data_IF_776432594381
#
_entry.id   IF_776432594381
#
_cell.length_a   1.000
_cell.length_b   1.000
_cell.length_c   1.000
_cell.angle_alpha   90.00
_cell.angle_beta   90.00
_cell.angle_gamma   90.00
#
_symmetry.space_group_name_H-M   'P 1'
#
loop_
_entity.id
_entity.type
_entity.pdbx_description
1 polymer ?
#
# COMPACT_ATOMS: atom_id res chain seq x y z
N UNK A 1 -0.50 -26.60 0.21
CA UNK A 1 -2.18 -26.04 -0.13
C UNK A 1 -1.96 -25.00 -0.07
N UNK A 2 -2.24 -24.28 -1.22
CA UNK A 2 -2.27 -22.83 -1.36
C UNK A 2 -3.03 -21.89 -0.30
N UNK A 3 -2.91 -21.43 0.66
CA UNK A 3 -3.55 -20.30 1.38
C UNK A 3 -4.37 -19.20 0.19
N UNK A 4 -5.49 -19.19 -0.21
CA UNK A 4 -5.84 -17.76 -0.56
C UNK A 4 -6.06 -16.93 0.18
N UNK A 5 -4.92 -16.30 0.00
CA UNK A 5 -4.63 -14.79 1.18
C UNK A 5 -6.17 -13.64 0.92
N UNK A 6 -6.89 -14.41 1.56
CA UNK A 6 -8.15 -13.11 1.14
C UNK A 6 -7.56 -11.76 1.28
N UNK A 7 -7.89 -11.43 -0.58
CA UNK A 7 -7.51 -9.53 -0.40
C UNK A 7 -9.01 -9.16 -0.01
N UNK A 8 -7.97 -8.12 1.12
CA UNK A 8 -9.08 -7.30 1.80
C UNK A 8 -9.51 -6.34 0.75
N UNK A 9 -10.21 -6.53 0.52
CA UNK A 9 -10.50 -5.56 -0.99
C UNK A 9 -11.03 -4.02 -0.95
N UNK A 10 -10.39 -2.95 -1.32
CA UNK A 10 -10.48 -1.74 -0.49
C UNK A 10 -11.52 -1.33 -0.81
N UNK A 11 -12.88 -2.19 -1.00
CA UNK A 11 -14.55 -1.82 -0.78
C UNK A 11 -14.34 -2.11 0.35
N UNK A 12 -13.73 -2.95 1.38
CA UNK A 12 -13.70 -2.54 2.90
C UNK A 12 -12.96 -1.97 3.56
N UNK A 13 -11.98 -1.23 3.19
CA UNK A 13 -11.42 -0.23 3.72
C UNK A 13 -12.33 0.77 3.33
N UNK A 14 -13.12 1.16 2.62
CA UNK A 14 -14.18 2.36 2.12
C UNK A 14 -15.51 2.09 3.16
N UNK A 15 -15.57 1.04 3.48
CA UNK A 15 -16.51 0.53 4.29
C UNK A 15 -16.38 0.66 6.16
N UNK A 16 -15.32 0.72 5.82
CA UNK A 16 -14.55 0.94 7.77
C UNK A 16 -14.78 2.11 7.69
N UNK A 17 -13.95 3.04 6.99
CA UNK A 17 -14.18 4.61 6.89
C UNK A 17 -15.53 5.47 6.67
N UNK A 18 -16.06 4.99 6.21
CA UNK A 18 -17.58 5.71 6.12
C UNK A 18 -18.74 5.20 7.28
N UNK A 19 -18.10 3.69 8.18
CA UNK A 19 -17.99 3.73 9.44
C UNK A 19 -17.89 4.60 10.78
N UNK A 20 -16.66 4.55 10.51
CA UNK A 20 -15.45 5.79 11.44
C UNK A 20 -16.67 6.60 11.47
N UNK A 21 -16.92 7.56 10.52
CA UNK A 21 -17.58 9.02 10.66
C UNK A 21 -18.69 9.05 11.32
N UNK A 22 -18.87 9.82 12.04
CA UNK A 22 -20.23 10.35 12.90
C UNK A 22 -21.95 10.52 12.06
N UNK A 23 -22.99 9.82 12.62
CA UNK A 23 -24.12 10.18 11.49
C UNK A 23 -24.47 11.03 11.03
N UNK A 24 -24.22 12.20 11.23
CA UNK A 24 -24.08 13.72 10.73
C UNK A 24 -22.87 13.92 9.68
N UNK A 25 -21.82 13.10 9.76
CA UNK A 25 -20.76 13.51 8.96
C UNK A 25 -20.97 13.12 7.65
N UNK A 26 -21.88 11.46 7.92
CA UNK A 26 -22.41 10.20 6.76
C UNK A 26 -23.14 11.08 6.06
N UNK A 27 -24.32 12.15 6.44
CA UNK A 27 -25.14 12.73 5.99
C UNK A 27 -24.39 13.18 5.09
N UNK A 28 -23.59 14.31 5.19
CA UNK A 28 -23.19 15.39 4.69
C UNK A 28 -22.03 14.86 3.54
N UNK A 29 -21.48 13.77 3.54
CA UNK A 29 -20.96 12.86 2.57
C UNK A 29 -21.78 12.16 1.28
N UNK A 30 -22.94 11.82 2.25
CA UNK A 30 -24.06 11.41 0.51
C UNK A 30 -24.56 12.74 0.27
N UNK A 31 -24.72 13.82 0.64
CA UNK A 31 -24.90 15.40 -0.01
C UNK A 31 -23.80 15.36 -0.66
N UNK A 32 -22.41 15.82 -0.37
CA UNK A 32 -21.46 15.97 -1.24
C UNK A 32 -20.97 14.91 -1.96
N UNK A 33 -21.58 13.54 -1.97
CA UNK A 33 -21.73 12.67 -2.97
C UNK A 33 -22.21 12.93 -4.23
N UNK A 34 -23.41 13.09 -3.82
CA UNK A 34 -24.33 13.75 -5.01
C UNK A 34 -23.94 14.74 -5.35
N UNK A 35 -23.88 15.59 -5.11
CA UNK A 35 -23.23 17.55 -5.36
C UNK A 35 -22.05 17.66 -6.06
N UNK A 36 -21.51 16.66 -5.98
CA UNK A 36 -19.84 16.23 -6.71
C UNK A 36 -20.03 15.24 -7.90
N UNK A 37 -20.63 14.13 -8.10
CA UNK A 37 -20.50 13.57 -8.55
C UNK A 37 -22.20 13.10 -9.46
N UNK A 38 -22.42 14.10 -10.66
CA UNK A 38 -23.44 13.94 -11.55
C UNK A 38 -24.29 12.66 -11.73
N UNK A 39 -22.56 11.50 -11.90
CA UNK A 39 -23.33 10.19 -11.81
C UNK A 39 -23.66 9.56 -10.94
N UNK A 40 -24.25 10.31 -9.52
CA UNK A 40 -24.86 9.30 -8.68
C UNK A 40 -26.06 10.03 -7.93
N UNK A 41 -27.17 9.19 -8.03
CA UNK A 41 -28.58 9.60 -8.08
C UNK A 41 -28.82 10.34 -6.81
N UNK A 42 -30.31 11.12 -6.31
CA UNK A 42 -30.45 11.17 -5.47
C UNK A 42 -30.81 10.38 -4.65
N UNK A 43 -31.94 9.79 -5.42
CA UNK A 43 -32.32 8.60 -4.89
C UNK A 43 -31.39 7.31 -4.63
N UNK A 44 -30.18 7.01 -4.78
CA UNK A 44 -29.06 6.17 -4.60
C UNK A 44 -28.47 6.68 -3.50
N UNK A 45 -28.58 7.79 -2.94
CA UNK A 45 -27.48 7.93 -1.71
C UNK A 45 -28.71 8.06 -0.73
N UNK A 46 -29.88 8.70 -1.08
CA UNK A 46 -30.65 9.15 0.35
C UNK A 46 -31.07 7.55 1.02
N UNK A 47 -31.19 8.00 2.21
CA UNK A 47 -31.59 6.21 3.32
C UNK A 47 -30.80 5.20 2.99
N UNK A 48 -29.94 5.16 2.05
CA UNK A 48 -29.03 4.09 1.92
C UNK A 48 -28.31 4.09 2.88
N UNK A 49 -28.37 2.62 3.40
CA UNK A 49 -26.78 1.93 4.65
C UNK A 49 -25.53 2.30 3.92
N UNK A 50 -24.82 2.42 4.77
CA UNK A 50 -22.95 2.83 4.69
C UNK A 50 -22.83 1.27 3.64
N UNK A 51 -23.29 0.26 3.73
CA UNK A 51 -23.25 -0.82 3.29
C UNK A 51 -23.45 -0.90 1.26
N UNK A 52 -24.63 -0.56 1.10
CA UNK A 52 -25.08 0.21 -0.49
C UNK A 52 -24.42 0.74 -0.80
N UNK A 53 -24.22 2.09 -0.15
CA UNK A 53 -23.39 3.77 -0.74
C UNK A 53 -21.60 2.42 -1.27
N UNK A 54 -21.43 2.09 -0.57
CA UNK A 54 -19.69 1.31 -0.19
C UNK A 54 -19.89 0.69 -1.79
N UNK A 55 -21.21 -0.26 -2.12
CA UNK A 55 -21.53 -1.31 -2.99
C UNK A 55 -21.50 -0.53 -4.50
N UNK A 56 -22.44 0.69 -4.10
CA UNK A 56 -22.73 1.92 -5.27
C UNK A 56 -21.51 2.22 -5.69
N UNK A 57 -20.45 2.77 -5.03
CA UNK A 57 -19.21 4.03 -5.10
C UNK A 57 -18.40 2.86 -6.03
N UNK A 58 -17.99 1.50 -5.19
CA UNK A 58 -17.09 0.39 -6.16
C UNK A 58 -17.70 -0.32 -7.71
N UNK A 59 -19.05 -0.40 -8.05
CA UNK A 59 -20.18 -0.29 -8.84
C UNK A 59 -19.84 0.69 -9.89
N UNK A 60 -19.92 1.73 -9.36
CA UNK A 60 -19.75 2.94 -10.23
C UNK A 60 -17.77 3.42 -11.01
N UNK A 61 -17.58 3.64 -9.72
CA UNK A 61 -16.35 4.23 -9.66
C UNK A 61 -14.71 2.93 -10.07
N UNK A 62 -15.57 2.12 -9.56
CA UNK A 62 -13.94 0.55 -9.31
C UNK A 62 -13.39 0.87 -8.23
N UNK A 63 -13.05 -0.16 -7.59
CA UNK A 63 -12.37 -0.08 -6.35
C UNK A 63 -11.38 1.30 -5.94
N UNK A 64 -10.63 1.33 -6.83
CA UNK A 64 -9.15 2.09 -6.59
C UNK A 64 -10.21 3.65 -7.23
N UNK A 65 -10.70 3.85 -7.74
CA UNK A 65 -11.03 5.17 -8.12
C UNK A 65 -12.30 5.42 -7.08
N UNK A 66 -12.70 4.42 -6.39
CA UNK A 66 -14.16 4.81 -5.38
C UNK A 66 -13.55 5.23 -4.03
N UNK A 67 -11.84 4.65 -3.85
CA UNK A 67 -11.52 5.02 -2.49
C UNK A 67 -10.86 6.79 -2.81
N UNK A 68 -10.13 7.15 -4.31
CA UNK A 68 -10.18 8.65 -3.95
C UNK A 68 -11.13 9.55 -4.02
N UNK A 69 -12.29 9.47 -4.30
CA UNK A 69 -13.56 10.08 -4.62
C UNK A 69 -13.89 9.88 -3.19
N UNK A 70 -13.53 9.23 -2.10
CA UNK A 70 -14.38 9.19 -0.87
C UNK A 70 -12.70 9.98 -0.18
N UNK A 71 -12.00 9.89 -0.46
CA UNK A 71 -10.74 10.92 0.40
C UNK A 71 -10.99 11.97 0.19
N UNK A 72 -11.40 12.59 -1.58
CA UNK A 72 -11.61 14.13 -1.90
C UNK A 72 -12.99 14.55 -1.23
N UNK A 73 -13.88 14.05 -1.33
CA UNK A 73 -15.19 14.47 -0.26
C UNK A 73 -15.19 14.64 0.76
N UNK A 74 -13.81 13.34 1.56
CA UNK A 74 -13.84 13.50 3.22
C UNK A 74 -12.92 14.94 3.23
N UNK A 75 -12.29 15.28 2.41
CA UNK A 75 -11.26 16.37 2.50
C UNK A 75 -12.14 17.31 2.08
N UNK A 76 -12.84 17.58 1.28
CA UNK A 76 -14.25 18.60 1.45
C UNK A 76 -14.96 18.98 2.50
N UNK A 77 -15.09 18.10 3.29
CA UNK A 77 -16.07 17.91 4.42
C UNK A 77 -14.88 18.48 5.56
N UNK A 78 -14.28 18.37 5.12
CA UNK A 78 -12.86 18.73 6.83
C UNK A 78 -12.26 17.17 7.31
N UNK A 79 -12.85 16.13 7.30
CA UNK A 79 -12.65 15.20 7.59
C UNK A 79 -11.62 14.37 7.41
N UNK A 80 -10.37 15.51 7.69
CA UNK A 80 -8.97 15.13 7.34
C UNK A 80 -8.11 14.19 7.70
N UNK A 81 -8.73 13.85 8.55
CA UNK A 81 -7.85 12.64 9.81
C UNK A 81 -8.67 10.97 9.50
N UNK A 82 -9.62 11.05 8.89
CA UNK A 82 -10.57 10.08 8.23
C UNK A 82 -9.63 9.94 6.76
N UNK A 83 -9.56 11.24 6.05
CA UNK A 83 -9.23 11.22 4.37
C UNK A 83 -8.07 10.85 4.45
N UNK A 84 -6.96 10.86 5.38
CA UNK A 84 -5.63 10.45 5.43
C UNK A 84 -5.76 9.00 5.89
N UNK A 85 -6.49 8.23 7.24
CA UNK A 85 -6.06 6.64 7.18
C UNK A 85 -6.85 6.12 6.16
N UNK A 86 -7.72 6.55 5.63
CA UNK A 86 -8.14 5.89 4.37
C UNK A 86 -7.31 5.69 2.84
N UNK A 87 -6.76 7.07 2.84
CA UNK A 87 -5.59 7.12 2.03
C UNK A 87 -4.03 6.37 2.24
N UNK A 88 -3.62 6.31 3.60
CA UNK A 88 -3.07 5.60 4.15
C UNK A 88 -3.45 3.81 3.76
N UNK A 89 -4.03 3.20 4.58
CA UNK A 89 -4.66 2.18 4.12
C UNK A 89 -4.73 1.65 2.93
N UNK A 90 -5.13 2.47 1.56
CA UNK A 90 -5.68 1.95 0.30
C UNK A 90 -3.86 2.20 -0.18
N UNK A 91 -3.06 3.12 0.12
CA UNK A 91 -1.59 3.05 -0.18
C UNK A 91 -1.01 2.15 0.43
N UNK A 92 -1.03 1.67 1.47
CA UNK A 92 -0.17 0.17 2.09
C UNK A 92 0.20 -0.86 1.07
N UNK A 93 -0.51 -1.13 0.20
CA UNK A 93 -0.06 -1.67 -0.93
C UNK A 93 0.72 -1.25 -1.95
N UNK A 94 1.32 -0.10 -1.98
CA UNK A 94 2.14 0.42 -3.05
C UNK A 94 3.64 -0.38 -2.95
N UNK A 95 3.33 -0.99 -4.11
CA UNK A 95 4.74 -1.84 -4.76
C UNK A 95 5.93 -0.61 -5.07
N UNK A 96 7.18 -0.97 -4.18
CA UNK A 96 7.59 0.16 -3.94
C UNK A 96 9.28 -0.20 -5.05
N UNK A 97 8.70 -0.88 -5.94
CA UNK A 97 9.52 -1.43 -7.13
C UNK A 97 10.21 -2.13 -6.94
N UNK A 98 10.43 -2.86 -5.61
CA UNK A 98 11.67 -3.82 -5.80
C UNK A 98 11.06 -5.51 -6.10
N UNK A 99 12.00 -5.73 -7.01
CA UNK A 99 11.49 -6.94 -7.73
C UNK A 99 11.49 -8.13 -6.79
N UNK A 100 10.50 -9.15 -6.94
CA UNK A 100 11.05 -9.73 -6.11
C UNK A 100 11.32 -11.20 -6.35
N UNK A 101 12.58 -11.42 -6.12
CA UNK A 101 13.21 -12.55 -7.04
C UNK A 101 13.05 -13.70 -6.41
N UNK A 102 12.94 -15.08 -7.71
CA UNK A 102 12.51 -16.42 -7.93
C UNK A 102 13.65 -16.96 -7.29
N UNK A 103 14.12 -17.59 -5.99
CA UNK A 103 14.62 -18.62 -5.57
C UNK A 103 14.91 -20.08 -5.72
N UNK A 104 15.39 -20.76 -5.64
CA UNK A 104 15.36 -22.52 -5.86
C UNK A 104 15.45 -22.96 -4.50
N UNK A 105 15.30 -24.02 -4.06
CA UNK A 105 15.12 -24.82 -2.07
C UNK A 105 16.50 -24.43 -1.83
N UNK A 106 17.50 -23.78 -2.76
CA UNK A 106 18.99 -24.20 -1.71
C UNK A 106 19.41 -22.51 -1.44
N UNK A 107 18.24 -21.68 -1.99
CA UNK A 107 18.11 -20.11 -1.68
C UNK A 107 19.13 -19.25 -2.70
N UNK A 108 19.37 -19.86 -3.64
CA UNK A 108 20.27 -19.21 -4.59
C UNK A 108 19.47 -18.64 -5.86
N UNK A 109 19.78 -17.76 -6.43
CA UNK A 109 18.71 -16.77 -7.37
C UNK A 109 18.55 -17.92 -8.56
N UNK A 110 17.01 -17.89 -8.91
CA UNK A 110 16.92 -19.17 -10.03
C UNK A 110 16.35 -18.22 -11.21
N UNK A 111 17.75 -18.65 -11.89
CA UNK A 111 18.32 -18.39 -13.63
C UNK A 111 17.15 -19.39 -14.70
N UNK A 112 16.36 -20.16 -13.92
CA UNK A 112 15.07 -20.75 -15.04
C UNK A 112 14.04 -19.57 -15.35
N UNK A 113 13.40 -20.09 -16.52
CA UNK A 113 12.15 -19.05 -16.91
C UNK A 113 10.95 -19.76 -16.00
N UNK A 114 10.37 -18.24 -15.97
CA UNK A 114 9.13 -18.72 -14.41
C UNK A 114 8.12 -19.66 -16.12
N UNK A 115 6.63 -19.96 -15.22
CA UNK A 115 5.75 -20.59 -16.29
C UNK A 115 5.33 -19.03 -17.12
N UNK A 116 5.30 -17.98 -16.20
CA UNK A 116 4.61 -16.70 -17.13
C UNK A 116 5.48 -16.43 -18.27
N UNK A 117 6.73 -16.82 -17.75
CA UNK A 117 7.92 -16.27 -19.53
C UNK A 117 7.28 -17.18 -20.81
N UNK A 118 7.11 -18.79 -20.03
CA UNK A 118 7.40 -19.53 -20.59
C UNK A 118 5.59 -19.08 -21.82
N UNK A 119 4.69 -18.82 -20.83
CA UNK A 119 3.45 -18.45 -21.40
C UNK A 119 3.41 -17.49 -22.36
N UNK A 120 4.05 -16.53 -21.99
CA UNK A 120 4.35 -15.43 -22.54
C UNK A 120 5.25 -15.41 -23.99
N UNK A 121 6.25 -16.84 -24.05
CA UNK A 121 6.79 -16.93 -25.42
C UNK A 121 6.04 -17.79 -25.99
N UNK A 122 4.93 -19.07 -25.74
CA UNK A 122 3.77 -19.85 -26.46
C UNK A 122 2.77 -18.81 -27.55
N UNK A 123 2.76 -17.82 -26.43
CA UNK A 123 1.59 -16.35 -27.05
C UNK A 123 2.07 -15.90 -28.35
N UNK A 124 3.85 -15.62 -28.36
CA UNK A 124 4.49 -15.15 -29.72
C UNK A 124 4.95 -16.27 -30.49
N UNK A 125 4.90 -17.87 -30.97
CA UNK A 125 4.71 -18.77 -31.62
C UNK A 125 4.24 -18.58 -32.62
N UNK A 126 4.72 -18.46 -33.84
CA UNK A 126 4.07 -17.97 -35.27
C UNK A 126 3.27 -19.75 -35.27
N UNK A 127 1.82 -19.23 -35.18
CA UNK A 127 0.74 -19.91 -36.20
C UNK A 127 1.28 -19.72 -37.86
N UNK A 128 1.45 -20.19 -38.29
CA UNK A 128 1.99 -20.43 -39.76
C UNK A 128 0.94 -20.30 -40.38
N UNK A 129 0.35 -18.86 -40.27
CA UNK A 129 -0.48 -18.22 -40.98
C UNK A 129 0.26 -16.69 -41.92
N UNK A 130 0.35 -16.65 -43.10
CA UNK A 130 0.89 -15.51 -43.23
C UNK A 130 0.15 -14.75 -43.05
N UNK A 131 0.21 -14.16 -42.05
CA UNK A 131 -0.93 -12.35 -41.68
C UNK A 131 -0.04 -11.87 -41.95
N UNK A 132 -0.23 -10.59 -42.87
CA UNK A 132 0.54 -9.34 -42.84
C UNK A 132 1.31 -8.80 -41.32
N UNK A 133 2.73 -8.65 -41.46
CA UNK A 133 3.38 -7.85 -40.42
C UNK A 133 2.55 -6.62 -39.84
N UNK A 134 1.71 -6.99 -38.87
CA UNK A 134 0.85 -5.54 -38.05
C UNK A 134 2.16 -4.08 -38.61
N UNK A 135 1.68 -2.69 -37.77
CA UNK A 135 2.55 -2.12 -37.87
C UNK A 135 3.82 -2.31 -37.06
N UNK A 136 4.80 -1.62 -37.36
CA UNK A 136 6.27 -2.04 -36.65
C UNK A 136 5.98 -0.91 -35.86
N UNK A 137 5.86 -1.20 -34.48
CA UNK A 137 6.01 -0.18 -33.42
C UNK A 137 7.08 0.38 -33.22
N UNK A 138 7.24 1.55 -34.02
CA UNK A 138 8.32 2.62 -33.63
C UNK A 138 9.13 2.44 -32.24
N UNK A 139 10.43 2.72 -32.11
CA UNK A 139 11.23 2.74 -31.24
C UNK A 139 10.80 4.18 -30.29
N UNK A 140 10.38 4.15 -29.12
CA UNK A 140 10.10 5.30 -28.37
C UNK A 140 11.29 5.64 -28.20
N UNK A 141 11.08 7.13 -28.26
CA UNK A 141 12.64 8.00 -27.24
C UNK A 141 12.61 8.02 -25.50
N UNK A 142 13.57 8.14 -25.08
CA UNK A 142 13.77 8.00 -23.67
C UNK A 142 12.46 8.80 -22.63
N UNK A 143 12.07 10.41 -23.15
CA UNK A 143 11.79 10.81 -22.54
C UNK A 143 9.94 10.20 -22.51
N UNK A 144 9.87 9.35 -23.64
CA UNK A 144 7.89 8.83 -24.20
C UNK A 144 8.39 7.43 -22.94
N UNK A 145 9.38 6.43 -22.88
CA UNK A 145 9.36 5.08 -21.96
C UNK A 145 8.87 6.26 -20.49
N UNK A 146 9.65 7.21 -20.19
CA UNK A 146 9.29 7.93 -19.02
C UNK A 146 8.64 8.44 -18.38
N UNK A 147 7.50 8.75 -19.08
CA UNK A 147 6.53 9.53 -19.06
C UNK A 147 5.32 8.30 -18.89
N UNK A 148 5.32 7.13 -19.85
CA UNK A 148 4.85 5.98 -19.86
C UNK A 148 4.99 5.37 -18.42
N UNK A 149 6.26 5.05 -17.41
CA UNK A 149 6.05 4.62 -16.68
C UNK A 149 5.77 5.42 -15.24
N UNK A 150 5.68 6.52 -15.87
CA UNK A 150 5.14 7.87 -14.51
C UNK A 150 3.89 7.77 -14.58
N UNK A 151 3.36 7.25 -15.88
CA UNK A 151 1.79 7.47 -15.91
C UNK A 151 1.10 5.66 -15.20
N UNK A 152 1.74 4.99 -15.72
CA UNK A 152 1.74 3.77 -14.94
C UNK A 152 2.04 3.91 -13.06
N UNK A 153 2.76 4.28 -12.85
CA UNK A 153 3.20 4.52 -11.33
C UNK A 153 1.85 5.06 -10.76
N UNK A 154 1.54 6.42 -11.57
CA UNK A 154 0.25 7.43 -11.07
C UNK A 154 -0.88 6.79 -11.11
N UNK A 155 -1.28 6.02 -12.12
CA UNK A 155 -2.29 4.84 -12.09
C UNK A 155 -2.61 3.62 -11.18
N UNK A 156 -1.28 3.06 -10.71
CA UNK A 156 -1.11 2.87 -9.60
C UNK A 156 -0.81 2.75 -8.45
N UNK A 157 -1.28 4.19 -8.24
CA UNK A 157 -1.48 5.18 -6.78
C UNK A 157 0.17 5.34 -5.94
N UNK A 158 1.02 5.01 -6.86
CA UNK A 158 2.62 5.42 -7.02
C UNK A 158 3.01 6.68 -6.48
N UNK A 159 4.25 7.04 -6.21
CA UNK A 159 5.05 7.84 -5.93
C UNK A 159 5.61 8.08 -7.30
N UNK A 160 5.52 9.21 -8.49
CA UNK A 160 5.98 9.30 -9.60
C UNK A 160 7.67 9.99 -9.56
N UNK A 161 7.79 10.39 -8.45
CA UNK A 161 9.24 11.34 -7.79
C UNK A 161 9.95 9.75 -7.32
N UNK A 162 9.52 8.83 -6.86
CA UNK A 162 10.78 7.81 -6.71
C UNK A 162 11.10 6.85 -7.98
N UNK A 163 12.33 7.30 -8.04
CA UNK A 163 12.92 6.71 -9.44
C UNK A 163 13.25 5.62 -9.53
N UNK A 164 13.59 4.61 -8.07
CA UNK A 164 13.23 3.53 -8.28
C UNK A 164 12.25 2.42 -8.59
N UNK A 165 11.23 2.94 -8.30
CA UNK A 165 9.75 2.68 -8.47
C UNK A 165 9.48 2.81 -10.11
N UNK A 166 9.82 4.06 -10.69
CA UNK A 166 9.31 4.52 -11.92
C UNK A 166 10.09 3.42 -12.71
N UNK A 167 12.05 3.92 -12.17
CA UNK A 167 12.60 2.57 -13.52
C UNK A 167 12.15 1.24 -13.39
N UNK A 168 11.38 0.22 -12.22
CA UNK A 168 10.64 -0.58 -12.02
C UNK A 168 9.85 -0.69 -13.38
N UNK A 169 8.62 0.07 -13.41
CA UNK A 169 7.77 0.20 -14.68
C UNK A 169 8.19 0.79 -15.98
N UNK A 170 9.67 1.09 -16.49
CA UNK A 170 10.14 1.28 -17.69
C UNK A 170 9.79 -0.20 -18.14
N UNK A 171 9.29 -0.10 -19.64
CA UNK A 171 9.01 -1.07 -20.83
C UNK A 171 10.34 -1.04 -21.77
N UNK A 172 10.31 -2.49 -21.68
CA UNK A 172 11.48 -3.20 -22.52
C UNK A 172 10.86 -2.78 -23.81
N UNK A 173 11.62 -2.08 -24.52
CA UNK A 173 11.68 -1.43 -25.88
C UNK A 173 12.04 -2.32 -26.96
N UNK A 174 13.07 -3.70 -26.76
CA UNK A 174 14.11 -4.60 -27.40
C UNK A 174 13.34 -6.32 -26.89
N UNK A 175 13.73 -6.59 -27.80
CA UNK A 175 14.22 -8.47 -27.20
C UNK A 175 13.18 -9.22 -27.11
N UNK A 176 12.76 -10.24 -26.58
CA UNK A 176 11.50 -11.41 -26.45
C UNK A 176 10.33 -10.90 -25.71
N UNK A 177 11.16 -9.96 -25.06
CA UNK A 177 9.93 -9.51 -24.08
C UNK A 177 9.92 -8.00 -23.74
N UNK A 178 9.88 -7.52 -25.27
CA UNK A 178 9.77 -6.36 -25.75
C UNK A 178 8.28 -5.93 -25.09
N UNK A 179 8.13 -4.85 -24.48
CA UNK A 179 6.62 -4.32 -23.94
C UNK A 179 5.88 -4.81 -22.49
N UNK A 180 7.00 -5.47 -21.92
CA UNK A 180 7.25 -5.83 -20.51
C UNK A 180 7.78 -4.64 -19.60
N UNK A 181 7.77 -4.83 -18.42
CA UNK A 181 8.00 -3.64 -17.56
C UNK A 181 9.05 -4.37 -16.98
N UNK A 182 10.68 -3.66 -16.74
CA UNK A 182 11.47 -4.39 -16.02
C UNK A 182 11.59 -4.91 -14.92
N UNK A 183 10.51 -4.34 -13.76
CA UNK A 183 10.08 -5.02 -12.70
C UNK A 183 9.74 -6.94 -13.03
N UNK A 184 9.11 -6.85 -14.36
CA UNK A 184 8.06 -8.09 -14.27
C UNK A 184 9.07 -9.38 -15.07
N UNK A 185 10.66 -8.64 -15.65
CA UNK A 185 11.42 -9.16 -16.31
C UNK A 185 12.71 -10.23 -14.97
N UNK A 186 12.67 -9.19 -14.27
CA UNK A 186 13.36 -9.63 -12.86
C UNK A 186 12.92 -10.50 -12.17
N UNK A 187 11.40 -10.74 -12.12
CA UNK A 187 11.08 -11.40 -11.17
C UNK A 187 10.11 -12.39 -12.03
N UNK A 188 10.36 -12.95 -13.53
CA UNK A 188 10.21 -13.41 -14.42
C UNK A 188 11.34 -14.81 -15.13
N UNK A 189 12.69 -13.68 -15.17
CA UNK A 189 13.73 -14.04 -16.40
C UNK A 189 14.78 -13.44 -16.07
N UNK A 190 15.24 -14.04 -14.61
CA UNK A 190 16.76 -13.32 -14.12
C UNK A 190 18.21 -13.26 -15.66
N UNK A 191 17.87 -14.48 -15.58
CA UNK A 191 19.13 -15.43 -16.44
C UNK A 191 19.00 -14.35 -18.05
N UNK A 192 17.89 -14.15 -18.55
CA UNK A 192 17.88 -13.60 -19.92
C UNK A 192 18.13 -12.05 -19.49
N UNK A 193 18.01 -11.31 -18.42
CA UNK A 193 18.58 -9.89 -17.95
C UNK A 193 20.25 -9.82 -17.82
N UNK A 194 20.44 -11.18 -17.30
CA UNK A 194 22.23 -11.38 -16.67
C UNK A 194 23.03 -11.53 -18.80
N UNK A 195 22.02 -12.22 -19.24
CA UNK A 195 22.98 -12.40 -20.42
C UNK A 195 22.75 -10.81 -21.19
N UNK A 196 21.38 -10.05 -21.00
CA UNK A 196 21.42 -8.43 -21.49
C UNK A 196 23.04 -7.94 -21.59
N UNK A 197 22.57 -7.38 -20.39
CA UNK A 197 23.80 -6.81 -19.41
C UNK A 197 25.19 -7.23 -19.80
N UNK A 198 25.40 -8.14 -19.63
CA UNK A 198 26.67 -8.49 -19.82
C UNK A 198 26.87 -8.84 -21.52
N UNK A 199 26.29 -8.33 -22.44
CA UNK A 199 26.08 -8.35 -23.51
C UNK A 199 26.46 -6.83 -24.20
N UNK A 200 25.53 -5.80 -23.80
CA UNK A 200 25.44 -4.61 -23.52
C UNK A 200 26.99 -3.98 -23.28
N UNK A 201 27.31 -4.29 -22.19
CA UNK A 201 28.64 -3.93 -21.42
C UNK A 201 29.58 -4.31 -22.51
N UNK A 202 29.86 -5.27 -23.30
CA UNK A 202 30.38 -5.55 -24.78
C UNK A 202 30.56 -4.77 -25.64
N UNK A 203 29.20 -3.94 -25.98
CA UNK A 203 28.84 -3.75 -27.33
C UNK A 203 29.10 -2.06 -27.17
N UNK A 204 28.83 -1.43 -25.75
CA UNK A 204 29.34 -0.20 -25.32
C UNK A 204 30.82 0.44 -26.27
N UNK A 205 31.65 -0.13 -26.70
CA UNK A 205 32.55 0.68 -27.44
C UNK A 205 32.72 1.53 -28.40
N UNK A 206 31.52 1.49 -28.95
CA UNK A 206 31.31 3.03 -29.54
C UNK A 206 30.82 4.08 -29.30
N UNK A 207 31.15 5.49 -28.29
CA UNK A 207 29.98 6.17 -28.59
C UNK A 207 29.29 7.52 -29.40
N UNK A 208 29.65 6.70 -30.56
CA UNK A 208 29.24 7.84 -31.35
C UNK A 208 27.84 8.26 -31.55
N UNK A 209 26.42 7.57 -31.23
CA UNK A 209 25.58 7.72 -31.48
C UNK A 209 24.37 7.21 -29.97
N UNK A 210 24.06 8.14 -29.37
CA UNK A 210 23.12 7.41 -28.30
C UNK A 210 21.58 7.12 -28.98
N UNK A 211 21.87 5.59 -29.17
CA UNK A 211 20.54 5.34 -29.70
C UNK A 211 19.14 5.62 -28.69
N UNK A 212 17.89 5.67 -29.01
CA UNK A 212 17.29 5.20 -27.69
C UNK A 212 16.79 4.16 -27.29
N UNK A 213 17.32 2.84 -27.95
CA UNK A 213 17.57 1.19 -27.81
C UNK A 213 18.28 1.20 -26.71
N UNK A 214 19.38 2.16 -26.84
CA UNK A 214 20.92 2.11 -26.54
C UNK A 214 20.52 2.68 -24.42
N UNK A 215 19.69 3.54 -24.55
CA UNK A 215 19.18 3.95 -22.68
C UNK A 215 18.03 3.66 -22.48
N UNK A 216 17.75 2.56 -23.03
CA UNK A 216 16.74 1.81 -22.58
C UNK A 216 17.12 0.58 -21.69
N UNK A 217 18.41 -0.11 -22.63
CA UNK A 217 19.08 -0.99 -22.01
C UNK A 217 20.05 -0.08 -21.13
N UNK A 218 20.48 0.98 -21.04
CA UNK A 218 20.90 1.70 -19.96
C UNK A 218 20.29 1.33 -18.44
N UNK A 219 18.91 2.12 -18.71
CA UNK A 219 18.12 1.84 -17.80
C UNK A 219 17.98 0.32 -17.25
N UNK A 220 17.71 -0.25 -17.94
CA UNK A 220 17.75 -1.94 -17.71
C UNK A 220 18.85 -2.21 -16.50
N UNK A 221 19.77 -1.91 -17.05
CA UNK A 221 20.92 -2.66 -16.13
C UNK A 221 21.35 -1.60 -14.72
N UNK A 222 20.65 -0.20 -14.92
CA UNK A 222 20.40 0.41 -13.94
C UNK A 222 20.07 -0.31 -12.71
N UNK A 223 18.53 -0.70 -12.95
CA UNK A 223 17.56 -0.81 -12.22
C UNK A 223 17.85 -2.19 -12.07
N UNK A 224 18.68 -3.20 -12.54
CA UNK A 224 18.97 -4.45 -12.06
C UNK A 224 20.09 -4.67 -11.42
N UNK A 225 21.47 -4.22 -11.22
CA UNK A 225 22.45 -3.48 -10.60
C UNK A 225 21.72 -2.98 -8.76
N UNK A 226 21.25 -1.97 -9.00
CA UNK A 226 20.63 -1.55 -7.79
C UNK A 226 19.23 -2.49 -7.35
N UNK A 227 18.60 -3.19 -7.76
CA UNK A 227 17.70 -4.57 -7.49
C UNK A 227 18.57 -5.26 -6.68
N UNK A 228 19.94 -5.85 -7.43
CA UNK A 228 20.86 -6.77 -6.98
C UNK A 228 21.37 -6.15 -6.08
N UNK A 229 22.30 -5.18 -5.76
CA UNK A 229 22.27 -4.64 -4.40
C UNK A 229 21.70 -4.74 -3.00
N UNK A 230 20.62 -4.40 -2.99
CA UNK A 230 19.59 -4.34 -2.23
C UNK A 230 19.16 -5.99 -1.81
N UNK A 231 19.40 -6.58 -2.64
CA UNK A 231 19.43 -8.21 -2.46
C UNK A 231 20.91 -9.00 -1.77
N UNK A 232 21.91 -7.92 -2.06
CA UNK A 232 22.76 -8.66 -1.68
C UNK A 232 23.06 -8.19 -0.21
N UNK A 233 22.55 -7.12 0.17
CA UNK A 233 22.65 -6.37 1.64
C UNK A 233 22.31 -7.54 2.47
N UNK A 234 21.35 -8.53 2.40
CA UNK A 234 20.68 -9.20 3.01
C UNK A 234 21.86 -10.42 3.37
N UNK A 235 22.80 -10.96 2.43
CA UNK A 235 23.66 -12.21 2.43
C UNK A 235 25.28 -11.30 3.15
N UNK A 236 25.52 -9.93 3.52
CA UNK A 236 26.54 -9.37 4.03
C UNK A 236 26.75 -10.51 5.16
N UNK A 237 27.80 -10.45 6.05
CA UNK A 237 28.06 -11.29 7.06
C UNK A 237 27.86 -9.64 8.00
N UNK A 238 26.99 -9.92 9.44
CA UNK A 238 27.03 -8.76 10.45
C UNK A 238 28.34 -8.18 10.82
N UNK A 239 28.94 -9.12 11.47
CA UNK A 239 30.62 -8.67 11.08
C UNK A 239 30.98 -8.04 12.20
N UNK A 240 30.14 -8.26 13.35
CA UNK A 240 30.22 -7.64 14.66
C UNK A 240 29.42 -8.39 15.98
N UNK A 241 29.69 -8.18 16.90
CA UNK A 241 28.97 -8.86 18.33
C UNK A 241 28.70 -10.33 17.75
N UNK A 242 28.02 -11.01 19.02
CA UNK A 242 27.60 -12.01 19.10
C UNK A 242 27.35 -13.18 17.32
N UNK A 243 27.25 -12.18 16.73
CA UNK A 243 26.14 -13.06 15.29
C UNK A 243 27.12 -12.48 14.23
N UNK A 244 28.60 -12.18 14.52
CA UNK A 244 29.51 -11.69 13.49
C UNK A 244 29.57 -12.70 12.10
N UNK A 245 30.00 -13.61 12.56
CA UNK A 245 29.52 -14.72 11.62
C UNK A 245 28.13 -15.21 10.77
N UNK A 246 26.85 -14.58 11.22
CA UNK A 246 25.91 -14.69 10.51
C UNK A 246 25.70 -13.91 9.58
N UNK A 247 24.25 -13.85 8.61
CA UNK A 247 24.38 -12.75 7.50
C UNK A 247 23.67 -12.11 7.91
N UNK A 248 23.26 -10.71 7.54
CA UNK A 248 22.24 -10.06 8.00
C UNK A 248 21.01 -10.47 7.93
N UNK A 249 20.56 -11.04 7.44
CA UNK A 249 19.44 -11.96 6.89
C UNK A 249 18.72 -12.86 7.63
N UNK A 250 20.00 -13.83 7.60
CA UNK A 250 19.81 -15.18 8.86
C UNK A 250 19.57 -14.51 10.60
N UNK A 251 20.74 -13.60 10.89
CA UNK A 251 20.33 -12.50 11.99
C UNK A 251 18.71 -11.88 12.42
N UNK A 252 18.54 -11.28 10.90
CA UNK A 252 16.98 -10.79 11.55
C UNK A 252 16.07 -12.07 11.25
N UNK A 253 16.49 -13.26 10.85
CA UNK A 253 15.40 -14.29 11.02
C UNK A 253 15.69 -14.59 12.13
N UNK A 254 16.63 -15.05 12.62
CA UNK A 254 17.32 -15.95 13.79
C UNK A 254 16.11 -15.76 15.06
N UNK A 255 16.36 -16.87 15.89
CA UNK A 255 15.46 -17.02 17.03
C UNK A 255 15.66 -16.10 18.57
N UNK A 256 16.98 -15.28 18.18
CA UNK A 256 17.09 -14.64 19.08
C UNK A 256 16.81 -12.94 18.76
N UNK A 257 15.71 -13.01 18.91
CA UNK A 257 14.37 -11.69 19.18
C UNK A 257 15.07 -10.49 19.79
N UNK A 258 15.66 -10.87 21.34
CA UNK A 258 16.27 -10.23 22.11
C UNK A 258 17.67 -9.38 21.31
N UNK A 259 18.16 -9.78 20.63
CA UNK A 259 19.32 -9.07 20.36
C UNK A 259 19.18 -8.30 18.93
N UNK A 260 18.32 -8.69 18.17
CA UNK A 260 17.57 -8.11 17.06
C UNK A 260 16.56 -6.81 17.20
N UNK A 261 16.07 -7.04 18.76
CA UNK A 261 15.47 -5.86 19.08
C UNK A 261 16.22 -4.39 20.01
N UNK A 262 17.73 -5.23 20.44
CA UNK A 262 18.31 -4.63 20.59
C UNK A 262 19.09 -3.23 19.51
N UNK A 263 19.60 -4.20 18.11
CA UNK A 263 19.89 -3.07 17.02
C UNK A 263 18.97 -2.66 17.00
N UNK A 264 17.39 -2.89 16.60
CA UNK A 264 16.53 -1.52 16.50
C UNK A 264 16.79 -0.34 16.84
N UNK A 265 17.12 -0.14 18.13
CA UNK A 265 16.91 0.71 19.46
C UNK A 265 18.72 1.47 19.02
N UNK A 266 19.71 0.89 18.07
CA UNK A 266 20.99 1.63 18.26
C UNK A 266 21.08 2.27 17.06
N UNK A 267 20.19 3.01 16.50
CA UNK A 267 19.97 3.90 15.70
C UNK A 267 20.83 4.82 15.43
N UNK A 268 20.79 5.87 16.48
CA UNK A 268 20.81 6.70 16.46
C UNK A 268 22.40 6.85 17.21
N UNK A 269 22.93 5.45 17.20
CA UNK A 269 23.99 5.43 18.30
C UNK A 269 25.19 4.68 17.79
N UNK A 270 24.92 4.45 16.40
CA UNK A 270 25.66 3.98 15.93
C UNK A 270 26.89 4.86 14.72
N UNK A 271 28.48 4.65 14.75
CA UNK A 271 28.89 5.19 14.15
C UNK A 271 28.76 5.20 12.54
N UNK A 272 28.57 6.28 12.23
CA UNK A 272 28.50 6.48 10.10
C UNK A 272 29.49 5.34 9.80
N UNK A 273 29.02 4.73 8.74
CA UNK A 273 29.80 3.37 8.09
C UNK A 273 30.37 2.42 8.69
N UNK A 274 29.62 2.11 10.03
CA UNK A 274 29.98 1.17 11.39
C UNK A 274 29.14 0.05 10.50
N UNK A 275 29.96 -1.45 10.46
CA UNK A 275 28.80 -2.46 10.02
C UNK A 275 27.90 -2.35 11.11
N UNK A 276 27.78 -2.23 12.25
CA UNK A 276 26.42 -2.06 13.21
C UNK A 276 25.76 -1.01 12.68
N UNK A 277 25.82 -0.27 11.78
CA UNK A 277 24.66 0.73 11.36
C UNK A 277 24.51 -0.03 10.14
N UNK A 278 24.86 -0.44 9.36
CA UNK A 278 24.86 -1.21 8.05
C UNK A 278 23.55 -2.38 8.91
N UNK A 279 23.92 -3.38 9.86
CA UNK A 279 23.05 -4.20 9.75
C UNK A 279 21.84 -3.60 10.96
N UNK A 280 21.82 -2.82 11.42
CA UNK A 280 20.49 -1.69 12.00
C UNK A 280 19.55 -1.09 10.85
N UNK A 281 20.45 -0.39 9.96
CA UNK A 281 19.82 -0.17 8.92
C UNK A 281 18.86 -1.18 8.11
N UNK A 282 19.65 -2.48 7.90
CA UNK A 282 18.78 -3.57 6.84
C UNK A 282 18.11 -4.11 7.77
N UNK A 283 17.63 -4.34 9.04
CA UNK A 283 17.00 -4.69 9.93
C UNK A 283 15.72 -3.66 9.75
N UNK A 284 15.91 -2.62 10.24
CA UNK A 284 14.97 -1.60 9.96
C UNK A 284 14.11 -1.36 8.94
N UNK A 285 14.86 -1.44 7.36
CA UNK A 285 14.23 -1.67 6.30
C UNK A 285 13.77 -2.89 6.11
N UNK A 286 13.84 -3.71 6.64
CA UNK A 286 13.00 -5.22 6.34
C UNK A 286 11.57 -5.39 7.75
N UNK A 287 11.68 -4.60 8.84
CA UNK A 287 10.78 -4.41 10.00
C UNK A 287 9.95 -3.29 9.10
N UNK A 288 9.68 -2.18 8.30
CA UNK A 288 9.29 -1.65 7.42
C UNK A 288 8.41 -2.58 6.58
N UNK A 289 8.99 -3.55 5.46
CA UNK A 289 8.29 -4.17 4.77
C UNK A 289 7.87 -5.33 5.49
N UNK A 290 7.91 -6.11 6.37
CA UNK A 290 7.30 -6.97 7.35
C UNK A 290 5.60 -6.23 7.94
N UNK A 291 6.02 -4.99 8.15
CA UNK A 291 5.00 -4.43 9.43
C UNK A 291 4.14 -3.78 8.33
N UNK A 292 4.32 -3.36 7.11
CA UNK A 292 3.37 -2.91 6.22
C UNK A 292 3.14 -4.51 5.75
N UNK A 293 3.59 -5.46 5.56
CA UNK A 293 3.00 -6.81 5.46
C UNK A 293 1.57 -7.21 6.63
N UNK A 294 1.77 -6.78 7.63
CA UNK A 294 1.56 -7.41 9.49
C UNK A 294 0.08 -6.59 8.98
N UNK A 295 0.52 -4.98 9.78
CA UNK A 295 -0.61 -4.19 9.99
C UNK A 295 -1.85 -4.72 8.85
N UNK A 296 -1.62 -5.04 7.39
CA UNK A 296 -2.57 -5.70 6.79
C UNK A 296 -3.39 -7.02 7.19
N UNK A 297 -2.87 -7.74 8.47
CA UNK A 297 -3.37 -9.03 8.96
C UNK A 297 -4.36 -8.66 10.23
N UNK A 298 -4.02 -8.00 11.01
CA UNK A 298 -4.33 -7.58 12.50
C UNK A 298 -5.00 -6.52 13.11
N UNK A 299 -5.95 -7.01 13.13
CA UNK A 299 -7.03 -5.89 13.80
C UNK A 299 -7.35 -6.76 15.43
N UNK A 300 -7.37 -5.83 16.79
CA UNK A 300 -7.82 -7.08 17.67
C UNK A 300 -9.51 -7.05 17.30
N UNK A 301 -9.82 -7.87 18.01
CA UNK A 301 -11.33 -8.08 18.37
C UNK A 301 -11.94 -7.72 19.94
N UNK A 302 -12.04 -6.62 20.03
CA UNK A 302 -12.36 -5.98 21.38
C UNK A 302 -13.90 -6.78 21.08
N UNK A 303 -14.05 -8.29 22.22
CA UNK A 303 -15.47 -7.89 22.09
C UNK A 303 -15.88 -7.68 23.26
N UNK A 304 -17.02 -6.46 22.97
CA UNK A 304 -17.81 -5.93 24.04
C UNK A 304 -18.98 -6.92 24.16
N UNK A 305 -19.27 -7.38 24.97
CA UNK A 305 -20.12 -8.27 25.61
C UNK A 305 -21.50 -7.03 25.95
N UNK A 306 -22.56 -6.71 25.55
CA UNK A 306 -23.54 -5.73 26.12
C UNK A 306 -24.48 -6.16 27.29
N UNK A 307 -23.93 -5.27 28.49
CA UNK A 307 -24.86 -5.33 29.64
C UNK A 307 -26.08 -4.49 29.71
N UNK A 308 -27.31 -5.05 29.77
CA UNK A 308 -28.47 -4.17 29.72
C UNK A 308 -28.10 -3.00 30.18
N UNK A 309 -29.30 -2.34 30.14
CA UNK A 309 -29.95 -0.72 29.90
C UNK A 309 -30.78 -1.16 31.35
N UNK A 310 -30.11 -0.38 32.07
CA UNK A 310 -31.55 -0.13 33.50
C UNK A 310 -31.02 1.87 33.22
N UNK A 311 -32.76 2.10 32.52
CA UNK A 311 -33.14 3.72 32.55
C UNK A 311 -33.35 4.04 33.98
N UNK A 312 -32.22 5.29 34.25
CA UNK A 312 -33.14 6.36 35.46
C UNK A 312 -33.43 7.47 34.55
N UNK A 313 -34.53 8.03 34.87
CA UNK A 313 -34.85 9.13 34.36
C UNK A 313 -34.90 10.24 35.95
N UNK A 314 -33.62 10.82 35.35
CA UNK A 314 -33.63 12.29 35.96
C UNK A 314 -34.90 13.39 35.50
N UNK A 315 -35.25 13.94 36.99
CA UNK A 315 -36.59 14.68 36.98
C UNK A 315 -35.95 15.78 37.15
N UNK A 316 -36.35 16.95 36.20
CA UNK A 316 -36.14 18.37 36.12
C UNK A 316 -36.71 19.02 37.60
N UNK A 317 -35.72 19.93 38.09
CA UNK A 317 -36.00 20.97 39.19
C UNK A 317 -36.88 22.13 38.67
N UNK A 318 -37.85 22.61 39.04
CA UNK A 318 -37.96 23.95 38.76
C UNK A 318 -38.51 24.18 40.08
N UNK A 319 -38.49 25.21 40.94
CA UNK A 319 -38.75 26.11 41.99
C UNK A 319 -39.34 27.28 42.21
N UNK A 320 -40.55 27.46 41.80
CA UNK A 320 -41.21 28.57 42.33
C UNK A 320 -42.08 28.63 43.76
N UNK A 321 -42.01 28.96 44.69
CA UNK A 321 -42.77 30.36 45.35
C UNK A 321 -43.87 30.30 45.17
N UNK A 322 -44.38 30.09 46.66
CA UNK A 322 -45.89 30.66 46.80
C UNK A 322 -46.00 31.11 48.16
N UNK A 323 -46.78 32.42 48.48
CA UNK A 323 -46.85 33.06 49.36
C UNK A 323 -47.82 33.07 49.68
N UNK A 324 -48.54 33.38 50.68
CA UNK A 324 -49.58 33.69 51.47
C UNK A 324 -50.97 33.08 50.91
N UNK A 325 -52.13 32.79 52.45
CA UNK A 325 -52.66 33.26 52.80
C UNK A 325 -53.58 32.67 53.86
N UNK A 326 -54.17 32.73 54.56
CA UNK A 326 -54.42 32.70 55.94
C UNK A 326 -56.01 31.57 56.21
N UNK A 327 -55.97 31.04 57.53
CA UNK A 327 -57.15 30.61 57.85
C UNK A 327 -57.32 30.55 59.38
N UNK A 328 -58.65 31.36 59.67
CA UNK A 328 -58.65 31.61 60.97
C UNK A 328 -58.51 30.67 62.73
N UNK A 329 -58.21 30.91 63.71
CA UNK A 329 -58.14 30.64 64.79
C UNK A 329 -59.74 30.37 65.71
N UNK A 330 -60.41 29.70 66.21
CA UNK A 330 -59.75 29.83 67.41
C UNK A 330 -60.04 28.89 68.79
N UNK A 331 -59.49 29.27 70.03
CA UNK A 331 -59.85 29.11 71.44
C UNK A 331 -59.44 27.60 72.76
N UNK A 332 -58.25 28.41 73.38
CA UNK A 332 -58.90 28.42 75.01
C UNK A 332 -58.55 26.99 75.60
N UNK A 333 -57.76 26.57 76.37
CA UNK A 333 -58.02 26.09 78.01
C UNK A 333 -56.91 24.93 78.50
N UNK A 334 -55.73 25.74 78.87
CA UNK A 334 -55.55 25.47 80.48
C UNK A 334 -56.07 23.77 80.72
N UNK A 335 -55.04 23.02 81.39
CA UNK A 335 -54.57 23.24 82.66
C UNK A 335 -54.57 21.60 83.22
N UNK A 336 -53.26 21.31 84.24
CA UNK A 336 -52.92 20.68 85.06
C UNK A 336 -51.50 19.87 84.40
N UNK A 337 -50.01 20.33 86.28
CA UNK A 337 -50.22 20.06 87.52
C UNK A 337 -49.26 20.83 87.89
#
# INVERSE_FOLDING_TARGET
MRRKMARITIKQDIKKCLKDLCGSDFLTFCHELHDSKEEVSLSDVENKSILQITNLLVSIFTERKASDVVVDILKQMNCNDEAEKLHAKTRVCVDKGVPTFRRTSTGELETKLSQEALNHADGQLPLKVNVPRGPRVKVKTPDEVEAEAKALVLSEGGDPSNESLVLSRHKLQFGKYKGKTFQWLLENNVGYIAYLVNSHQKDERDPMHQDSLMTNKDSLTQYYERSLQSDQEGQALAGFGKYKDETLQELYESKDVSYVNYLRRMKSKCNPGSKMEVAVRYILKRDEIRAAAAAGTNRPKNSFTPQAARKTYTRRKRVQSTRDQRTSAPWFKRRKL
#
